data_IF_925531968820
#
_entry.id   IF_925531968820
#
_cell.length_a   1.000
_cell.length_b   1.000
_cell.length_c   1.000
_cell.angle_alpha   90.00
_cell.angle_beta   90.00
_cell.angle_gamma   90.00
#
_symmetry.space_group_name_H-M   'P 1'
#
loop_
_entity.id
_entity.type
_entity.pdbx_description
1 polymer ?
#
# COMPACT_ATOMS: atom_id res chain seq x y z
N UNK A 1 -4.81 22.64 -5.09
CA UNK A 1 -4.38 21.83 -4.39
C UNK A 1 -3.96 22.62 -2.60
N UNK A 2 -2.72 23.60 -3.25
CA UNK A 2 -1.90 24.24 -1.68
C UNK A 2 -2.99 25.12 -1.24
N UNK A 3 -3.65 25.51 -1.89
CA UNK A 3 -4.83 26.42 -1.12
C UNK A 3 -4.76 26.16 0.27
N UNK A 4 -5.64 24.60 0.21
CA UNK A 4 -5.63 23.68 1.82
C UNK A 4 -4.82 23.45 2.46
N UNK A 5 -3.61 23.48 2.46
CA UNK A 5 -2.43 23.23 3.50
C UNK A 5 -1.90 23.95 4.31
N UNK A 6 -1.75 23.75 5.30
CA UNK A 6 -1.72 24.57 6.62
C UNK A 6 0.08 24.28 7.25
N UNK A 7 0.21 25.54 7.28
CA UNK A 7 1.86 26.16 7.23
C UNK A 7 2.97 24.80 7.05
N UNK A 8 4.39 25.16 7.12
CA UNK A 8 5.15 24.90 6.10
C UNK A 8 5.51 24.18 7.54
N UNK A 9 6.63 22.41 7.41
CA UNK A 9 7.26 21.80 8.26
C UNK A 9 7.69 22.76 9.46
N UNK A 10 7.54 22.31 10.45
CA UNK A 10 8.05 23.15 11.69
C UNK A 10 9.12 22.73 12.16
N UNK A 11 10.45 22.84 13.37
CA UNK A 11 11.20 22.24 13.64
C UNK A 11 11.34 20.96 14.41
N UNK A 12 11.93 19.83 13.96
CA UNK A 12 11.32 18.39 14.72
C UNK A 12 10.29 17.31 13.78
N UNK A 13 9.59 18.23 12.62
CA UNK A 13 8.41 17.83 11.39
C UNK A 13 9.36 17.27 10.29
N UNK A 14 10.57 17.51 9.70
CA UNK A 14 11.10 17.40 9.15
C UNK A 14 11.22 16.44 7.77
N UNK A 15 10.54 14.87 8.67
CA UNK A 15 10.44 13.94 8.44
C UNK A 15 9.41 13.15 8.37
N UNK A 16 7.85 14.54 8.46
CA UNK A 16 6.73 14.00 8.79
C UNK A 16 5.73 14.19 7.71
N UNK A 17 5.16 13.81 6.64
CA UNK A 17 4.19 13.95 5.57
C UNK A 17 2.92 14.37 6.12
N UNK A 18 2.52 14.14 7.66
CA UNK A 18 1.65 15.09 8.01
C UNK A 18 1.38 14.87 9.80
N UNK A 19 1.09 15.90 10.24
CA UNK A 19 1.18 15.64 11.82
C UNK A 19 -0.01 16.23 12.20
N UNK A 20 -0.87 16.88 11.57
CA UNK A 20 -2.60 17.23 12.45
C UNK A 20 -2.65 18.09 11.48
N UNK A 21 -4.73 18.45 11.17
CA UNK A 21 -5.10 19.45 10.18
C UNK A 21 -4.87 20.57 10.89
N UNK A 22 -4.87 21.19 11.72
CA UNK A 22 -4.63 22.49 12.45
C UNK A 22 -3.07 22.87 12.94
N UNK A 23 -1.75 21.74 12.65
CA UNK A 23 -0.52 21.75 12.63
C UNK A 23 0.50 22.09 11.63
N UNK A 24 0.19 20.50 10.83
CA UNK A 24 0.92 20.69 9.51
C UNK A 24 0.19 19.59 8.62
N UNK A 25 -0.28 20.06 7.53
CA UNK A 25 -1.56 19.26 6.67
C UNK A 25 -0.60 18.10 5.62
N UNK A 26 0.51 18.87 5.17
CA UNK A 26 1.35 18.31 4.70
C UNK A 26 1.03 19.09 3.37
N UNK A 27 1.60 19.26 2.27
CA UNK A 27 2.08 19.10 0.97
C UNK A 27 2.38 18.62 0.12
N UNK A 28 1.79 18.98 -1.33
CA UNK A 28 2.05 17.88 -2.32
C UNK A 28 2.83 19.01 -3.58
N UNK A 29 4.24 19.21 -3.22
CA UNK A 29 4.93 19.93 -4.03
C UNK A 29 5.32 18.99 -5.14
N UNK A 30 5.04 20.05 -6.81
CA UNK A 30 5.59 20.11 -7.74
C UNK A 30 6.84 20.12 -8.00
N UNK A 31 8.04 18.71 -8.66
CA UNK A 31 8.97 18.88 -8.57
C UNK A 31 9.04 18.86 -10.23
N UNK A 32 10.38 18.49 -10.85
CA UNK A 32 10.77 18.17 -12.40
C UNK A 32 10.45 17.22 -12.66
N UNK A 33 10.16 16.53 -11.76
CA UNK A 33 9.53 14.49 -12.24
C UNK A 33 8.17 14.55 -11.98
N UNK A 34 7.34 15.31 -11.74
CA UNK A 34 5.82 15.36 -11.35
C UNK A 34 5.04 16.61 -11.99
N UNK A 35 5.35 17.60 -12.22
CA UNK A 35 5.00 18.45 -12.81
C UNK A 35 5.12 18.69 -14.54
N UNK A 36 4.14 18.05 -14.55
CA UNK A 36 3.52 17.53 -15.68
C UNK A 36 2.89 18.35 -16.66
N UNK A 37 2.74 19.83 -16.26
CA UNK A 37 2.33 21.03 -16.97
C UNK A 37 4.06 21.75 -17.25
N UNK A 38 4.37 21.68 -16.63
CA UNK A 38 5.58 22.31 -17.49
C UNK A 38 6.60 21.20 -18.21
N UNK A 39 6.71 19.99 -18.02
CA UNK A 39 7.61 18.91 -18.30
C UNK A 39 6.51 17.74 -19.29
N UNK A 40 5.96 18.02 -20.11
CA UNK A 40 4.81 16.84 -20.38
C UNK A 40 5.34 15.58 -20.98
N UNK A 41 6.69 16.11 -21.74
CA UNK A 41 6.91 14.54 -22.10
C UNK A 41 8.09 13.56 -21.56
N UNK A 42 8.24 14.53 -20.08
CA UNK A 42 9.23 13.62 -19.03
C UNK A 42 8.58 13.55 -17.97
N UNK A 43 7.07 14.01 -17.57
CA UNK A 43 6.41 13.53 -16.48
C UNK A 43 6.14 12.60 -16.14
N UNK A 44 6.68 11.83 -14.95
CA UNK A 44 6.09 10.87 -13.99
C UNK A 44 5.25 11.05 -12.78
N UNK A 45 4.15 10.81 -13.32
CA UNK A 45 3.18 10.60 -11.71
C UNK A 45 3.88 10.02 -10.71
N UNK A 46 3.09 10.20 -9.49
CA UNK A 46 4.16 9.80 -8.28
C UNK A 46 3.00 8.44 -7.55
N UNK A 47 3.60 7.04 -7.26
CA UNK A 47 3.03 6.11 -6.62
C UNK A 47 3.90 6.10 -5.23
N UNK A 48 3.08 5.93 -4.37
CA UNK A 48 3.46 5.57 -2.76
C UNK A 48 3.80 3.83 -2.76
N UNK A 49 5.00 3.61 -2.74
CA UNK A 49 5.45 1.89 -2.41
C UNK A 49 6.17 1.88 -1.61
N UNK A 50 5.76 0.46 -0.88
CA UNK A 50 7.05 -0.09 0.12
C UNK A 50 7.86 -1.34 -0.38
N UNK A 51 9.03 -1.21 -1.36
CA UNK A 51 9.03 -2.19 -2.00
C UNK A 51 10.24 -3.46 -1.00
N UNK A 52 10.92 -2.88 0.00
CA UNK A 52 11.79 -3.43 0.72
C UNK A 52 11.25 -4.17 1.94
N UNK A 53 10.52 -3.40 2.74
CA UNK A 53 9.81 -4.03 4.01
C UNK A 53 8.53 -4.49 4.11
N UNK A 54 7.64 -4.75 2.81
CA UNK A 54 7.02 -5.71 2.31
C UNK A 54 7.08 -6.37 0.80
N UNK A 55 5.74 -6.97 0.28
CA UNK A 55 6.21 -7.36 -0.83
C UNK A 55 4.77 -6.50 -2.01
N UNK A 56 6.16 -5.87 -2.80
CA UNK A 56 5.74 -5.04 -3.68
C UNK A 56 6.31 -5.68 -4.97
N UNK A 57 5.12 -5.88 -6.37
CA UNK A 57 5.49 -5.69 -7.96
C UNK A 57 4.79 -4.86 -8.22
N UNK A 58 4.75 -3.40 -7.71
CA UNK A 58 4.28 -2.19 -8.32
C UNK A 58 5.40 -1.38 -9.27
N UNK A 59 6.86 -1.62 -9.51
CA UNK A 59 7.71 -1.33 -10.56
C UNK A 59 7.48 -2.32 -11.58
N UNK A 60 7.57 -3.69 -11.28
CA UNK A 60 7.54 -4.52 -12.39
C UNK A 60 5.42 -3.78 -12.69
N UNK A 61 4.41 -3.91 -12.33
CA UNK A 61 3.73 -3.68 -12.75
C UNK A 61 3.38 -2.56 -13.41
N UNK A 62 3.51 -1.63 -13.21
CA UNK A 62 3.62 -0.18 -13.74
C UNK A 62 4.23 0.07 -14.36
N UNK A 63 5.55 -0.48 -14.93
CA UNK A 63 5.98 -0.37 -15.87
C UNK A 63 5.97 -1.17 -17.11
N UNK A 64 5.35 -2.73 -17.20
CA UNK A 64 4.94 -3.17 -17.77
C UNK A 64 3.41 -3.22 -18.11
N UNK A 65 2.75 -2.94 -17.41
CA UNK A 65 1.20 -2.13 -17.88
C UNK A 65 0.99 -0.73 -18.11
N UNK A 66 1.94 0.33 -18.56
CA UNK A 66 2.40 1.52 -19.26
C UNK A 66 2.03 2.64 -18.43
N UNK A 67 2.05 2.44 -16.92
CA UNK A 67 1.45 3.17 -15.85
C UNK A 67 2.69 3.96 -15.61
N UNK A 68 2.81 5.76 -16.28
CA UNK A 68 3.57 6.47 -16.20
C UNK A 68 3.77 7.02 -14.68
N UNK A 69 4.15 5.77 -13.43
CA UNK A 69 4.31 6.47 -12.40
C UNK A 69 5.58 5.89 -11.53
N UNK A 70 6.08 6.78 -10.34
CA UNK A 70 7.73 5.92 -9.92
C UNK A 70 7.24 6.64 -8.37
N UNK A 71 8.01 6.09 -7.55
CA UNK A 71 8.37 6.15 -5.86
C UNK A 71 9.50 6.57 -6.01
N UNK A 72 9.38 7.49 -5.16
CA UNK A 72 10.67 8.32 -4.73
C UNK A 72 11.25 8.75 -3.16
N UNK A 73 10.87 7.60 -1.95
CA UNK A 73 10.54 7.30 -1.08
C UNK A 73 11.82 7.84 -0.35
N UNK A 74 12.26 7.51 0.64
CA UNK A 74 13.81 7.94 1.61
C UNK A 74 14.45 6.43 1.53
N UNK A 75 13.66 5.38 0.95
CA UNK A 75 14.29 3.89 1.13
C UNK A 75 15.43 3.71 0.02
N UNK A 76 16.45 3.36 0.42
CA UNK A 76 17.91 3.54 -0.58
C UNK A 76 17.63 2.57 -1.74
N UNK A 77 17.77 2.97 -2.82
CA UNK A 77 17.57 1.55 -3.94
C UNK A 77 16.29 1.83 -4.45
N UNK A 78 15.33 1.89 -3.84
CA UNK A 78 13.90 1.44 -3.89
C UNK A 78 13.09 2.57 -4.05
N UNK A 79 13.19 3.23 -3.49
CA UNK A 79 12.34 4.43 -3.26
C UNK A 79 10.85 4.23 -3.04
N UNK A 80 11.26 3.54 -1.90
CA UNK A 80 10.03 3.28 -1.10
C UNK A 80 9.53 4.13 0.57
N UNK A 81 8.87 3.98 0.93
CA UNK A 81 7.93 4.66 1.98
C UNK A 81 7.56 3.59 2.96
N UNK A 82 8.62 4.40 4.15
CA UNK A 82 7.93 3.86 5.71
C UNK A 82 6.20 3.25 5.36
N UNK A 83 5.98 1.91 6.07
CA UNK A 83 4.29 2.29 6.80
C UNK A 83 3.66 3.70 7.38
N UNK A 84 4.82 4.70 8.63
CA UNK A 84 4.46 5.16 8.91
C UNK A 84 3.80 6.78 7.83
N UNK A 85 5.10 6.70 6.91
CA UNK A 85 5.32 7.92 5.89
C UNK A 85 4.15 7.99 5.07
N UNK A 86 4.06 6.27 4.36
CA UNK A 86 2.42 5.77 3.65
C UNK A 86 1.36 5.90 4.69
N UNK A 87 0.72 6.02 5.36
CA UNK A 87 -0.67 6.32 6.82
C UNK A 87 -0.44 7.93 6.79
N UNK A 88 0.55 8.55 6.76
CA UNK A 88 0.38 10.15 7.13
C UNK A 88 0.36 10.95 5.48
N UNK A 89 0.59 10.14 4.55
CA UNK A 89 1.10 10.74 3.80
C UNK A 89 -0.82 10.69 2.41
N UNK A 90 -1.41 9.59 2.96
CA UNK A 90 -2.94 9.03 2.73
C UNK A 90 -3.52 10.31 3.79
N UNK A 91 -3.59 10.83 4.90
CA UNK A 91 -4.00 11.56 5.67
C UNK A 91 -3.90 12.81 5.53
N UNK A 92 -2.46 13.05 4.83
CA UNK A 92 -2.38 14.58 4.30
C UNK A 92 -3.22 14.69 2.71
N UNK A 93 -3.46 13.68 1.82
CA UNK A 93 -3.80 13.38 0.46
C UNK A 93 -5.93 13.86 1.05
N UNK A 94 -6.00 13.03 1.79
CA UNK A 94 -7.21 13.18 2.15
C UNK A 94 -7.70 14.72 2.76
N UNK A 95 -6.78 15.32 3.61
CA UNK A 95 -6.90 16.88 4.50
C UNK A 95 -6.83 18.04 3.09
N UNK A 96 -6.10 17.50 2.11
CA UNK A 96 -5.83 18.47 1.17
C UNK A 96 -6.60 18.55 -0.22
N UNK A 97 -7.34 17.33 -0.05
CA UNK A 97 -8.28 17.03 -1.22
C UNK A 97 -7.35 16.28 -2.34
N UNK A 98 -6.29 15.83 -2.37
CA UNK A 98 -5.63 15.38 -3.29
C UNK A 98 -5.08 14.04 -3.45
N UNK A 99 -5.28 13.91 -5.28
CA UNK A 99 -5.02 12.19 -6.14
C UNK A 99 -3.86 11.95 -5.56
N UNK A 100 -4.07 10.55 -5.00
CA UNK A 100 -2.55 9.60 -4.31
C UNK A 100 -2.90 8.25 -5.15
N UNK A 101 -1.87 7.95 -5.68
CA UNK A 101 -1.52 6.86 -5.88
C UNK A 101 -0.75 5.61 -4.75
N UNK A 102 -1.17 4.47 -4.60
CA UNK A 102 -0.50 3.68 -3.70
C UNK A 102 -0.66 2.42 -3.29
N UNK A 103 0.25 1.56 -3.23
CA UNK A 103 -0.08 0.30 -2.58
C UNK A 103 -0.48 -0.34 -1.31
N UNK A 104 -1.51 -0.69 -1.57
CA UNK A 104 -2.12 -1.04 0.02
C UNK A 104 -2.68 -2.17 0.20
N UNK A 105 -3.24 -3.09 0.85
CA UNK A 105 -3.36 -4.46 1.23
C UNK A 105 -5.19 -4.21 1.89
N UNK A 106 -5.64 -5.34 2.18
CA UNK A 106 -7.02 -5.33 2.59
C UNK A 106 -6.77 -6.66 3.26
N UNK A 107 -7.71 -6.81 4.17
CA UNK A 107 -8.57 -5.96 4.98
C UNK A 107 -7.39 -4.77 6.06
N UNK A 108 -7.33 -3.90 6.55
CA UNK A 108 -6.51 -2.83 6.87
C UNK A 108 -7.50 -1.61 7.73
N UNK A 109 -6.51 -0.96 8.69
CA UNK A 109 -7.93 -0.31 9.72
C UNK A 109 -7.56 1.46 8.90
N UNK A 110 -6.89 1.58 8.18
CA UNK A 110 -6.98 3.01 7.22
C UNK A 110 -7.68 2.65 6.20
N UNK A 111 -7.82 1.49 5.67
CA UNK A 111 -9.16 1.23 4.87
C UNK A 111 -10.26 1.04 4.91
N UNK A 112 -10.42 0.76 5.97
CA UNK A 112 -11.80 0.86 6.91
C UNK A 112 -12.14 2.34 7.65
N UNK A 113 -11.11 3.03 8.05
CA UNK A 113 -11.51 4.46 8.36
C UNK A 113 -11.78 5.36 7.30
N UNK A 114 -11.79 5.18 5.84
CA UNK A 114 -12.01 5.90 4.81
C UNK A 114 -13.10 5.67 4.20
N UNK A 115 -13.89 3.96 4.45
CA UNK A 115 -14.82 3.52 3.88
C UNK A 115 -16.53 4.43 4.03
N UNK A 116 -16.37 4.66 2.19
CA UNK A 116 -17.88 5.83 2.63
C UNK A 116 -17.25 7.10 2.72
N UNK A 117 -16.27 7.37 2.78
CA UNK A 117 -16.09 8.93 2.50
C UNK A 117 -15.55 9.71 1.58
N UNK A 118 -15.33 10.69 1.43
CA UNK A 118 -14.30 11.40 -0.03
C UNK A 118 -13.29 10.40 -0.36
N UNK A 119 -12.74 10.13 0.69
CA UNK A 119 -11.31 9.62 0.42
C UNK A 119 -10.97 8.13 0.27
N UNK A 120 -12.24 7.88 0.04
CA UNK A 120 -12.22 5.87 0.11
C UNK A 120 -11.19 5.26 -1.34
N UNK A 121 -10.55 3.97 -0.68
CA UNK A 121 -9.63 3.62 -1.68
C UNK A 121 -10.46 3.38 -3.16
N UNK A 122 -9.74 3.56 -4.09
CA UNK A 122 -10.15 2.93 -5.04
C UNK A 122 -9.52 1.82 -5.71
N UNK A 123 -9.64 0.85 -6.44
CA UNK A 123 -9.14 -0.08 -6.41
C UNK A 123 -8.30 0.12 -8.13
N UNK A 124 -7.35 0.07 -8.33
CA UNK A 124 -6.72 -0.12 -9.81
C UNK A 124 -6.91 -1.13 -10.40
N UNK A 125 -7.46 -1.89 -11.30
CA UNK A 125 -7.68 -3.31 -12.30
C UNK A 125 -6.63 -3.37 -12.86
N UNK A 126 -5.72 -4.22 -12.56
CA UNK A 126 -4.29 -5.06 -13.27
C UNK A 126 -5.06 -6.06 -13.78
N UNK A 127 -4.08 -6.47 -14.98
CA UNK A 127 -4.32 -8.22 -15.72
C UNK A 127 -4.86 -9.29 -14.45
N UNK A 128 -5.45 -9.77 -14.04
CA UNK A 128 -5.93 -10.79 -13.70
C UNK A 128 -4.46 -11.84 -13.07
N UNK A 129 -4.18 -12.35 -11.95
CA UNK A 129 -3.40 -13.17 -11.72
C UNK A 129 -3.27 -14.52 -12.66
N UNK A 130 -2.19 -15.16 -13.20
CA UNK A 130 -2.04 -16.18 -13.60
C UNK A 130 -0.85 -16.90 -13.55
N UNK A 131 -0.81 -18.68 -12.90
CA UNK A 131 0.12 -19.23 -12.44
C UNK A 131 1.63 -18.45 -13.46
N UNK A 132 1.26 -18.61 -14.51
CA UNK A 132 2.84 -17.58 -15.17
C UNK A 132 3.13 -16.42 -14.40
N UNK A 133 2.33 -16.06 -14.24
CA UNK A 133 2.39 -14.21 -13.49
C UNK A 133 3.47 -14.63 -12.37
N UNK A 134 2.92 -15.04 -11.30
CA UNK A 134 3.16 -15.37 -10.32
C UNK A 134 4.46 -15.69 -10.27
N UNK A 135 5.09 -16.92 -11.18
CA UNK A 135 6.42 -17.40 -11.41
C UNK A 135 7.26 -16.82 -11.63
N UNK A 136 6.73 -15.61 -12.58
CA UNK A 136 7.65 -14.63 -13.21
C UNK A 136 7.56 -13.32 -12.61
N UNK A 137 6.95 -13.51 -11.26
CA UNK A 137 7.44 -12.04 -10.34
C UNK A 137 9.08 -12.06 -10.07
N UNK A 138 9.63 -10.67 -10.11
CA UNK A 138 10.53 -10.67 -9.46
C UNK A 138 10.81 -11.16 -7.70
N UNK A 139 11.71 -11.45 -7.53
CA UNK A 139 11.51 -11.86 -6.23
C UNK A 139 12.18 -11.04 -5.05
N UNK A 140 11.86 -11.21 -3.79
CA UNK A 140 12.39 -10.28 -2.68
C UNK A 140 13.52 -9.66 -3.16
N UNK A 141 14.40 -10.41 -3.32
CA UNK A 141 15.99 -9.99 -3.41
C UNK A 141 16.07 -8.96 -4.51
N UNK A 142 15.08 -9.40 -5.58
CA UNK A 142 15.33 -8.57 -7.02
C UNK A 142 14.69 -6.93 -6.62
N UNK A 143 13.32 -7.15 -5.98
CA UNK A 143 12.63 -6.05 -5.87
C UNK A 143 13.20 -5.31 -5.35
N UNK A 144 14.30 -5.56 -4.36
CA UNK A 144 15.04 -4.59 -3.39
C UNK A 144 16.26 -3.98 -4.26
N UNK A 145 16.82 -4.06 -5.67
CA UNK A 145 17.94 -4.18 -6.07
C UNK A 145 17.97 -2.53 -6.66
N UNK A 146 19.46 -2.21 -6.27
CA UNK A 146 19.60 -0.82 -7.18
C UNK A 146 19.58 -0.60 -8.39
N UNK A 147 19.77 -1.79 -8.83
CA UNK A 147 19.71 -1.94 -10.55
C UNK A 147 18.01 -1.85 -11.11
N UNK A 148 17.62 -0.74 -11.56
CA UNK A 148 15.98 -0.78 -11.90
C UNK A 148 15.70 -1.94 -13.03
N UNK A 149 16.98 -2.19 -13.86
CA UNK A 149 15.95 -3.71 -14.99
C UNK A 149 15.87 -4.54 -13.95
N UNK A 150 16.56 -5.16 -13.19
CA UNK A 150 16.30 -6.37 -12.32
C UNK A 150 15.27 -5.33 -11.54
N UNK A 151 14.61 -5.26 -11.19
CA UNK A 151 13.31 -4.73 -10.01
C UNK A 151 11.99 -4.58 -11.52
N UNK A 152 12.67 -4.43 -12.89
CA UNK A 152 11.29 -4.37 -13.58
C UNK A 152 10.99 -5.73 -14.01
N UNK A 153 12.07 -6.66 -14.04
CA UNK A 153 11.80 -8.04 -14.23
C UNK A 153 11.06 -8.04 -15.68
N UNK A 154 10.65 -9.55 -15.63
CA UNK A 154 9.84 -9.84 -16.96
C UNK A 154 8.45 -9.58 -17.26
N UNK A 155 8.24 -8.86 -18.12
CA UNK A 155 6.30 -8.35 -18.52
C UNK A 155 5.79 -9.33 -18.29
N UNK A 156 5.87 -10.71 -18.20
CA UNK A 156 4.93 -11.88 -17.82
C UNK A 156 4.27 -11.54 -16.16
N UNK A 157 5.50 -11.32 -15.14
CA UNK A 157 4.87 -10.91 -13.48
C UNK A 157 3.62 -9.67 -13.42
N UNK A 158 3.70 -8.85 -14.70
CA UNK A 158 2.93 -7.60 -14.48
C UNK A 158 1.84 -7.76 -14.50
N UNK A 159 0.68 -8.41 -13.47
CA UNK A 159 -0.42 -8.93 -13.23
C UNK A 159 -0.75 -8.48 -11.55
N UNK A 160 -2.46 -8.20 -11.47
CA UNK A 160 -2.51 -8.42 -9.96
C UNK A 160 -2.34 -9.36 -9.21
N UNK A 161 -2.40 -9.15 -7.66
CA UNK A 161 -1.97 -10.21 -7.02
C UNK A 161 -3.44 -11.09 -7.03
N UNK A 162 -2.92 -12.55 -6.93
CA UNK A 162 -3.90 -13.59 -6.36
C UNK A 162 -4.98 -13.06 -5.32
N UNK A 163 -6.06 -13.21 -5.08
CA UNK A 163 -7.00 -13.15 -4.18
C UNK A 163 -6.56 -14.20 -2.99
N UNK A 164 -6.18 -13.33 -1.78
CA UNK A 164 -5.77 -14.40 -0.65
C UNK A 164 -6.89 -14.47 0.14
N UNK A 165 -8.09 -15.09 -0.46
CA UNK A 165 -8.91 -14.99 0.33
C UNK A 165 -9.31 -15.96 1.85
N UNK A 166 -8.33 -17.43 1.27
CA UNK A 166 -8.77 -18.35 2.17
C UNK A 166 -7.58 -17.74 3.97
N UNK A 167 -6.66 -17.02 2.96
CA UNK A 167 -5.88 -16.59 4.13
C UNK A 167 -6.61 -15.53 4.94
N UNK A 168 -6.83 -14.43 4.32
CA UNK A 168 -7.67 -13.40 5.12
C UNK A 168 -8.97 -13.93 6.16
N UNK A 169 -9.69 -15.06 5.41
CA UNK A 169 -10.79 -16.16 6.49
C UNK A 169 -9.88 -16.48 7.19
N UNK A 170 -9.23 -17.20 7.54
CA UNK A 170 -8.51 -17.86 8.51
C UNK A 170 -7.56 -16.68 9.17
N UNK A 171 -7.52 -15.47 8.90
CA UNK A 171 -6.83 -14.52 9.96
C UNK A 171 -7.52 -13.76 10.60
N UNK A 172 -8.93 -13.67 9.88
CA UNK A 172 -10.18 -12.45 10.68
C UNK A 172 -10.83 -13.87 11.24
N UNK A 173 -10.96 -15.19 11.21
CA UNK A 173 -11.56 -16.33 12.12
C UNK A 173 -10.65 -16.40 13.26
N UNK A 174 -9.05 -16.26 13.82
CA UNK A 174 -8.30 -16.02 14.35
C UNK A 174 -8.41 -14.79 15.07
N UNK A 175 -8.43 -13.94 14.82
CA UNK A 175 -8.36 -12.46 15.30
C UNK A 175 -9.63 -12.51 16.53
N UNK A 176 -10.91 -12.90 15.80
CA UNK A 176 -11.98 -13.23 16.37
C UNK A 176 -12.27 -14.05 17.70
N UNK A 177 -11.48 -15.59 17.67
CA UNK A 177 -10.87 -16.26 18.64
C UNK A 177 -10.37 -15.54 19.65
N UNK A 178 -9.17 -14.86 19.06
CA UNK A 178 -8.08 -14.31 20.18
C UNK A 178 -8.53 -12.91 20.98
N UNK A 179 -9.07 -12.30 20.34
CA UNK A 179 -9.64 -10.95 21.12
C UNK A 179 -11.33 -10.65 20.88
N UNK A 180 -12.11 -11.58 21.40
CA UNK A 180 -13.33 -11.38 21.45
C UNK A 180 -13.81 -10.16 21.66
N UNK A 181 -15.04 -9.31 21.81
CA UNK A 181 -15.59 -8.26 22.22
C UNK A 181 -15.70 -8.62 23.54
N UNK A 182 -14.82 -7.33 24.37
CA UNK A 182 -15.23 -7.43 25.99
C UNK A 182 -13.70 -8.10 26.61
N UNK A 183 -12.96 -8.85 25.83
CA UNK A 183 -11.85 -9.18 26.52
C UNK A 183 -10.93 -8.35 26.64
N UNK A 184 -9.94 -8.00 28.08
CA UNK A 184 -9.18 -7.06 28.28
C UNK A 184 -8.24 -7.36 27.86
N UNK A 185 -7.31 -6.26 27.06
CA UNK A 185 -6.34 -6.26 26.35
C UNK A 185 -4.62 -7.21 27.08
N UNK A 186 -4.68 -7.04 28.36
CA UNK A 186 -3.82 -7.85 28.45
C UNK A 186 -3.97 -9.61 28.83
N UNK A 187 -5.20 -9.68 28.27
CA UNK A 187 -5.54 -11.23 28.02
C UNK A 187 -5.47 -11.86 26.79
N UNK A 188 -5.26 -10.74 25.76
CA UNK A 188 -5.35 -11.12 24.15
C UNK A 188 -4.00 -11.94 23.93
N UNK A 189 -3.74 -12.60 24.90
CA UNK A 189 -3.35 -13.96 23.55
C UNK A 189 -3.83 -15.75 24.36
N UNK A 190 -4.16 -16.48 23.94
CA UNK A 190 -3.56 -17.39 23.49
C UNK A 190 -3.37 -17.90 22.34
N UNK A 191 -3.01 -16.97 21.04
CA UNK A 191 -3.00 -17.43 19.55
C UNK A 191 -3.00 -19.08 19.57
N UNK A 192 -2.63 -19.68 19.92
CA UNK A 192 -1.73 -20.99 20.05
C UNK A 192 -3.34 -21.73 20.10
N UNK A 193 -4.27 -21.68 20.79
CA UNK A 193 -5.25 -22.43 21.13
C UNK A 193 -6.44 -21.77 19.88
N UNK A 194 -6.30 -20.73 19.72
CA UNK A 194 -7.36 -20.11 18.11
C UNK A 194 -6.87 -21.10 17.45
N UNK A 195 -5.23 -21.42 17.04
CA UNK A 195 -4.81 -21.86 15.79
C UNK A 195 -5.21 -23.20 15.81
N UNK A 196 -4.79 -24.06 16.81
CA UNK A 196 -5.78 -25.00 17.04
C UNK A 196 -6.83 -25.52 16.64
N UNK A 197 -8.03 -24.86 17.32
CA UNK A 197 -9.59 -24.83 17.01
C UNK A 197 -9.77 -24.27 16.27
N UNK A 198 -9.01 -23.63 15.37
CA UNK A 198 -9.39 -23.26 13.42
C UNK A 198 -9.92 -24.92 12.85
N UNK A 199 -11.00 -24.56 12.15
CA UNK A 199 -11.27 -25.64 11.35
C UNK A 199 -11.96 -25.21 9.99
N UNK A 200 -12.05 -25.32 8.76
CA UNK A 200 -12.62 -25.09 7.59
C UNK A 200 -12.99 -26.38 7.04
N UNK A 201 -14.09 -26.83 6.91
CA UNK A 201 -14.86 -27.93 6.38
C UNK A 201 -15.14 -27.43 4.98
N UNK A 202 -14.99 -28.88 3.99
CA UNK A 202 -14.60 -28.40 2.72
C UNK A 202 -16.00 -28.21 2.17
N UNK A 203 -17.57 -28.46 2.51
CA UNK A 203 -18.21 -27.18 2.37
C UNK A 203 -18.19 -25.85 2.48
N UNK A 204 -17.68 -25.31 3.68
CA UNK A 204 -17.39 -24.19 3.65
C UNK A 204 -16.00 -23.26 3.17
N UNK A 205 -15.21 -24.44 2.86
CA UNK A 205 -14.38 -24.06 2.01
C UNK A 205 -14.74 -23.60 0.18
N UNK A 206 -15.66 -24.59 0.05
CA UNK A 206 -17.00 -24.20 -1.11
C UNK A 206 -18.04 -23.55 -1.33
N UNK A 207 -18.18 -22.21 0.04
CA UNK A 207 -18.71 -21.12 -0.19
C UNK A 207 -17.84 -20.25 -0.33
N UNK A 208 -16.62 -20.26 -0.01
CA UNK A 208 -16.00 -19.09 -0.25
C UNK A 208 -15.34 -19.01 -1.60
N UNK A 209 -15.20 -20.04 -2.48
CA UNK A 209 -14.77 -19.71 -4.12
C UNK A 209 -16.03 -20.23 -4.60
#
# INVERSE_FOLDING_TARGET
PDQVAHGPPGVGQEDLYFDGVDTFTGFFRNTTQNDCVAWPDNCTGHIVDFPCGWTSFVTQQTYHNEIAVESNGPEPGSGGYSYNAMTQIWAAANATQSHVLFLWWEPEAMYQQYLGTSAEFQRVNLPPPTQVCAETRVTNVERCSADWQTRVGDPKGACADYPHALMKVIGTSLQDISAPPGMPEPLHSPALEAVRNFRITSNQLGQIF
#
